data_IF_849070071520
#
_entry.id   IF_849070071520
#
_cell.length_a   1.000
_cell.length_b   1.000
_cell.length_c   1.000
_cell.angle_alpha   90.00
_cell.angle_beta   90.00
_cell.angle_gamma   90.00
#
_symmetry.space_group_name_H-M   'P 1'
#
loop_
_entity.id
_entity.type
_entity.pdbx_description
1 polymer ?
#
# COMPACT_ATOMS: atom_id res chain seq x y z
N UNK A 1 15.11 7.09 -12.71
CA UNK A 1 13.70 7.15 -12.67
C UNK A 1 13.71 8.63 -12.67
N UNK A 2 13.97 9.18 -11.39
CA UNK A 2 13.74 10.78 -11.20
C UNK A 2 14.11 11.77 -12.28
N UNK A 3 15.17 11.73 -13.09
CA UNK A 3 15.53 12.35 -14.00
C UNK A 3 14.94 12.03 -15.49
N UNK A 4 14.05 11.09 -15.88
CA UNK A 4 12.97 10.90 -16.34
C UNK A 4 12.03 11.59 -16.48
N UNK A 5 11.42 11.58 -14.88
CA UNK A 5 10.27 12.26 -14.30
C UNK A 5 10.35 13.83 -14.41
N UNK A 6 11.25 14.06 -14.20
CA UNK A 6 11.81 15.59 -14.12
C UNK A 6 12.12 15.89 -15.60
N UNK A 7 12.52 14.95 -16.80
CA UNK A 7 12.89 15.75 -18.00
C UNK A 7 11.22 16.03 -18.45
N UNK A 8 10.26 14.72 -18.15
CA UNK A 8 8.61 14.50 -18.49
C UNK A 8 8.03 15.86 -18.62
N UNK A 9 8.30 16.36 -16.94
CA UNK A 9 7.47 17.38 -16.36
C UNK A 9 7.87 18.80 -16.61
N UNK A 10 9.47 18.86 -16.78
CA UNK A 10 9.82 20.13 -17.65
C UNK A 10 9.21 19.79 -19.68
N UNK A 11 8.85 18.93 -19.97
CA UNK A 11 8.77 19.28 -21.02
C UNK A 11 6.81 19.24 -21.19
N UNK A 12 6.13 18.79 -20.40
CA UNK A 12 4.81 19.26 -20.13
C UNK A 12 4.57 20.77 -19.99
N UNK A 13 5.72 21.12 -19.28
CA UNK A 13 5.62 22.71 -19.31
C UNK A 13 6.18 23.60 -20.05
N UNK A 14 6.44 23.39 -21.32
CA UNK A 14 7.06 24.03 -22.26
C UNK A 14 5.90 23.56 -23.36
N UNK A 15 4.43 22.91 -23.26
CA UNK A 15 3.82 22.22 -23.65
C UNK A 15 2.30 22.54 -23.41
N UNK A 16 1.88 22.62 -22.25
CA UNK A 16 0.81 23.17 -21.82
C UNK A 16 0.82 24.37 -20.99
N UNK A 17 -0.03 25.40 -21.43
CA UNK A 17 -0.62 26.25 -20.69
C UNK A 17 -0.96 25.76 -19.40
N UNK A 18 -0.44 26.96 -18.03
CA UNK A 18 -1.09 26.31 -16.75
C UNK A 18 -0.54 25.06 -16.06
N UNK A 19 0.39 24.27 -16.80
CA UNK A 19 0.98 23.04 -16.20
C UNK A 19 1.59 23.58 -14.92
N UNK A 20 1.92 24.47 -15.12
CA UNK A 20 3.27 25.00 -13.43
C UNK A 20 2.00 25.10 -12.50
N UNK A 21 0.32 25.02 -12.56
CA UNK A 21 -0.02 25.53 -11.81
C UNK A 21 -0.30 24.05 -10.44
N UNK A 22 -0.94 24.89 -9.14
CA UNK A 22 -0.92 23.85 -7.81
C UNK A 22 -2.32 23.11 -8.07
N UNK A 23 -3.52 23.23 -8.85
CA UNK A 23 -3.93 22.19 -9.73
C UNK A 23 -3.54 21.04 -10.01
N UNK A 24 -2.43 21.00 -11.09
CA UNK A 24 -2.19 20.20 -12.17
C UNK A 24 -1.00 19.31 -10.27
N UNK A 25 -0.30 19.76 -9.53
CA UNK A 25 0.33 18.97 -8.75
C UNK A 25 -0.46 18.16 -7.64
N UNK A 26 -1.68 19.51 -7.20
CA UNK A 26 -2.64 18.18 -6.22
C UNK A 26 -3.35 17.56 -7.23
N UNK A 27 -3.69 17.36 -8.69
CA UNK A 27 -4.15 16.06 -8.80
C UNK A 27 -3.30 14.90 -9.04
N UNK A 28 -1.78 15.29 -9.48
CA UNK A 28 -1.74 14.32 -9.82
C UNK A 28 -0.98 13.54 -8.34
N UNK A 29 -0.94 14.23 -7.06
CA UNK A 29 -0.70 13.81 -5.74
C UNK A 29 -2.35 13.03 -5.41
N UNK A 30 -2.97 13.15 -5.86
CA UNK A 30 -4.76 13.09 -5.65
C UNK A 30 -4.84 11.14 -6.86
N UNK A 31 -4.74 11.81 -7.79
CA UNK A 31 -4.80 10.63 -8.57
C UNK A 31 -4.18 9.59 -8.50
N UNK A 32 -2.67 9.36 -8.10
CA UNK A 32 -1.59 8.80 -7.44
C UNK A 32 -1.84 8.01 -6.20
N UNK A 33 -2.46 8.50 -5.26
CA UNK A 33 -2.55 8.70 -3.64
C UNK A 33 -2.14 6.82 -3.77
N UNK A 34 -3.03 6.32 -4.34
CA UNK A 34 -3.05 4.70 -4.08
C UNK A 34 -1.84 4.39 -4.26
N UNK A 35 -1.64 4.28 -5.45
CA UNK A 35 0.42 3.81 -5.78
C UNK A 35 1.35 4.58 -4.76
N UNK A 36 0.96 5.67 -4.21
CA UNK A 36 1.61 6.46 -3.07
C UNK A 36 1.93 5.22 -1.90
N UNK A 37 0.98 5.33 -1.69
CA UNK A 37 0.77 4.50 0.00
C UNK A 37 0.90 3.09 -0.07
N UNK A 38 1.10 1.93 -1.53
CA UNK A 38 1.50 0.90 -1.93
C UNK A 38 3.45 1.21 -1.97
N UNK A 39 3.59 2.11 -2.41
CA UNK A 39 5.17 2.30 -2.80
C UNK A 39 5.95 2.29 -1.87
N UNK A 40 5.13 2.82 -0.48
CA UNK A 40 5.87 2.91 1.00
C UNK A 40 5.96 1.72 1.49
N UNK A 41 4.74 0.47 1.60
CA UNK A 41 4.74 -0.46 1.86
C UNK A 41 5.84 -1.27 1.29
N UNK A 42 5.73 -1.71 -0.35
CA UNK A 42 6.67 -2.23 -1.20
C UNK A 42 8.45 -1.68 -1.02
N UNK A 43 8.40 -0.31 -0.71
CA UNK A 43 9.79 -0.08 0.21
C UNK A 43 10.18 -0.99 1.47
N UNK A 44 9.49 -1.46 1.95
CA UNK A 44 10.29 -1.86 3.45
C UNK A 44 10.33 -3.51 2.79
N UNK A 45 9.68 -3.90 1.41
CA UNK A 45 10.20 -5.42 1.29
C UNK A 45 11.32 -5.33 0.83
N UNK A 46 11.29 -4.87 -0.64
CA UNK A 46 12.84 -3.76 -1.43
C UNK A 46 14.07 -3.84 -0.58
N UNK A 47 13.95 -2.80 1.00
CA UNK A 47 15.18 -2.96 1.46
C UNK A 47 15.76 -4.34 2.20
N UNK A 48 14.61 -4.75 2.72
CA UNK A 48 14.90 -6.03 3.32
C UNK A 48 15.34 -7.25 1.76
N UNK A 49 15.60 -6.73 0.85
CA UNK A 49 15.70 -8.12 0.39
C UNK A 49 14.33 -8.72 -0.66
N UNK A 50 13.55 -8.45 0.17
CA UNK A 50 12.30 -9.16 -0.38
C UNK A 50 11.66 -8.60 -1.58
N UNK A 51 10.25 -9.66 -1.99
CA UNK A 51 9.81 -9.48 -3.34
C UNK A 51 8.21 -9.64 -2.72
N UNK A 52 7.43 -8.60 -3.09
CA UNK A 52 6.31 -9.34 -2.74
C UNK A 52 5.35 -8.89 -4.00
N UNK A 53 4.34 -10.05 -4.45
CA UNK A 53 3.69 -9.92 -5.93
C UNK A 53 2.18 -9.67 -5.44
N UNK A 54 1.53 -10.21 -3.88
CA UNK A 54 0.82 -10.07 -4.13
C UNK A 54 -0.18 -8.87 -3.60
N UNK A 55 0.58 -7.74 -3.76
CA UNK A 55 -0.04 -6.58 -3.66
C UNK A 55 -1.10 -6.55 -4.23
N UNK A 56 -1.04 -6.55 -5.48
CA UNK A 56 -1.96 -6.21 -6.77
C UNK A 56 -3.41 -7.24 -6.09
N UNK A 57 -3.16 -8.51 -5.54
CA UNK A 57 -4.36 -9.58 -5.24
C UNK A 57 -4.88 -8.91 -4.36
N UNK A 58 -3.71 -8.30 -3.26
CA UNK A 58 -4.85 -7.93 -2.12
C UNK A 58 -5.57 -6.64 -2.06
N UNK A 59 -5.53 -5.97 -2.60
CA UNK A 59 -6.11 -4.31 -3.33
C UNK A 59 -7.40 -5.33 -4.26
N UNK A 60 -7.33 -6.44 -5.29
CA UNK A 60 -8.72 -6.68 -5.68
C UNK A 60 -9.20 -7.34 -4.58
N UNK A 61 -8.87 -8.27 -3.64
CA UNK A 61 -9.55 -8.89 -2.49
C UNK A 61 -10.32 -8.05 -1.61
N UNK A 62 -9.64 -6.56 -1.79
CA UNK A 62 -9.81 -6.16 -0.78
C UNK A 62 -11.28 -5.18 -1.17
N UNK A 63 -11.33 -4.77 -2.27
CA UNK A 63 -12.23 -3.91 -3.51
C UNK A 63 -13.87 -5.20 -3.39
N UNK A 64 -13.06 -6.38 -3.75
CA UNK A 64 -14.51 -7.13 -3.87
C UNK A 64 -15.20 -7.19 -2.91
N UNK A 65 -14.07 -7.40 -1.42
CA UNK A 65 -15.04 -8.15 -0.21
C UNK A 65 -15.66 -6.78 0.49
N UNK A 66 -15.20 -5.21 0.32
CA UNK A 66 -16.10 -4.43 0.72
C UNK A 66 -17.55 -4.15 -0.32
N UNK A 67 -17.37 -4.30 -1.67
CA UNK A 67 -18.15 -4.09 -2.12
C UNK A 67 -19.25 -5.41 -1.98
N UNK A 68 -19.22 -6.39 -1.97
CA UNK A 68 -20.02 -7.80 -1.25
C UNK A 68 -20.39 -6.81 0.22
N UNK A 69 -19.62 -7.08 1.33
CA UNK A 69 -19.74 -6.66 2.83
C UNK A 69 -20.72 -5.27 2.76
N UNK A 70 -20.79 -4.21 1.83
CA UNK A 70 -21.22 -2.91 2.09
C UNK A 70 -22.35 -3.32 1.41
N UNK A 71 -22.59 -3.67 0.04
CA UNK A 71 -23.68 -3.60 -0.84
C UNK A 71 -24.67 -4.97 -0.81
N UNK A 72 -24.19 -6.27 -0.40
CA UNK A 72 -25.03 -6.77 -0.22
C UNK A 72 -25.63 -7.77 1.32
N UNK A 73 -24.60 -7.48 2.27
CA UNK A 73 -24.44 -8.04 3.46
C UNK A 73 -24.67 -7.08 4.28
N UNK A 74 -24.86 -5.93 3.94
CA UNK A 74 -25.06 -4.72 4.57
C UNK A 74 -24.45 -4.05 5.83
N UNK A 75 -22.99 -5.01 5.88
CA UNK A 75 -22.16 -4.11 7.09
C UNK A 75 -22.01 -2.74 6.80
N UNK A 76 -22.06 -2.07 7.88
CA UNK A 76 -21.59 -1.22 7.85
C UNK A 76 -20.24 -0.75 7.17
N UNK A 77 -20.06 0.60 6.89
CA UNK A 77 -18.51 0.81 6.08
C UNK A 77 -18.01 0.59 7.72
N UNK A 78 -18.01 1.12 8.93
CA UNK A 78 -17.05 1.48 9.98
C UNK A 78 -17.00 0.11 10.88
N UNK A 79 -17.32 -0.83 10.07
CA UNK A 79 -16.82 -2.35 10.83
C UNK A 79 -16.05 -2.33 9.81
N UNK A 80 -16.68 -2.56 8.28
CA UNK A 80 -16.20 -3.34 6.99
C UNK A 80 -14.60 -2.68 6.66
N UNK A 81 -13.95 -1.53 6.71
CA UNK A 81 -12.61 -0.94 6.81
C UNK A 81 -11.99 -1.83 7.36
N UNK A 82 -11.81 -1.75 8.81
CA UNK A 82 -11.22 -1.92 9.87
C UNK A 82 -11.46 -3.60 9.26
N UNK A 83 -12.36 -4.22 9.42
CA UNK A 83 -12.85 -5.75 9.10
C UNK A 83 -11.41 -6.38 8.08
N UNK A 84 -11.57 -5.44 7.00
CA UNK A 84 -10.56 -5.42 5.96
C UNK A 84 -9.08 -5.55 5.98
N UNK A 85 -9.06 -4.41 6.68
CA UNK A 85 -7.73 -3.77 7.16
C UNK A 85 -6.74 -5.33 7.84
N UNK A 86 -7.52 -5.14 9.34
CA UNK A 86 -7.27 -6.58 10.24
C UNK A 86 -7.18 -8.09 8.92
N UNK A 87 -7.66 -8.16 7.95
CA UNK A 87 -7.75 -9.20 7.23
C UNK A 87 -6.05 -9.17 6.24
N UNK A 88 -6.61 -8.51 5.81
CA UNK A 88 -5.21 -7.73 5.02
C UNK A 88 -3.67 -7.83 5.63
N UNK A 89 -3.48 -7.36 6.92
CA UNK A 89 -2.32 -7.43 8.06
C UNK A 89 -2.14 -8.45 8.07
N UNK A 90 -3.42 -9.36 8.68
CA UNK A 90 -3.02 -10.82 9.10
C UNK A 90 -2.94 -11.96 7.92
N UNK A 91 -3.39 -11.40 6.62
CA UNK A 91 -2.45 -12.07 5.41
C UNK A 91 -1.11 -11.82 5.20
N UNK A 92 -0.23 -10.70 5.49
CA UNK A 92 1.05 -10.25 5.56
C UNK A 92 1.78 -11.03 6.38
N UNK A 93 1.30 -10.81 7.30
CA UNK A 93 1.75 -11.50 8.81
C UNK A 93 2.08 -13.04 8.73
N UNK A 94 1.14 -14.01 8.26
CA UNK A 94 1.14 -15.06 7.91
C UNK A 94 2.09 -15.17 6.68
N UNK A 95 2.29 -14.96 5.42
CA UNK A 95 2.88 -14.86 4.47
C UNK A 95 4.84 -14.92 4.74
N UNK A 96 4.75 -13.45 6.18
CA UNK A 96 6.11 -13.21 6.43
C UNK A 96 6.14 -14.26 7.24
N UNK A 97 5.54 -14.93 8.07
CA UNK A 97 5.72 -16.24 9.01
C UNK A 97 6.22 -17.58 8.05
N UNK A 98 5.23 -17.51 6.88
CA UNK A 98 5.86 -19.07 6.53
C UNK A 98 7.33 -18.44 5.65
N UNK A 99 7.82 -17.21 4.94
CA UNK A 99 8.69 -17.14 4.37
C UNK A 99 10.34 -17.25 5.54
N UNK A 100 9.86 -16.78 6.65
CA UNK A 100 11.06 -17.27 7.67
C UNK A 100 10.93 -18.75 8.54
N UNK A 101 9.33 -19.33 8.97
CA UNK A 101 9.73 -21.02 9.21
C UNK A 101 10.45 -21.35 7.96
N UNK A 102 9.78 -21.34 6.52
CA UNK A 102 10.14 -22.46 5.54
C UNK A 102 11.28 -22.42 5.20
N UNK A 103 11.71 -21.27 4.99
CA UNK A 103 13.36 -20.66 4.53
C UNK A 103 12.96 -20.60 2.81
N UNK A 104 12.18 -20.76 2.73
CA UNK A 104 11.17 -20.44 1.29
C UNK A 104 11.95 -18.98 0.66
N UNK A 105 12.13 -18.53 -0.45
CA UNK A 105 12.05 -17.34 -1.48
C UNK A 105 11.15 -16.77 -1.08
N UNK A 106 10.70 -15.38 -0.84
CA UNK A 106 9.85 -14.45 -0.52
C UNK A 106 9.33 -14.50 -1.74
N UNK A 107 9.43 -14.57 -3.34
CA UNK A 107 8.84 -14.13 -4.49
C UNK A 107 7.90 -15.95 -4.24
N UNK A 108 8.15 -16.60 -4.14
CA UNK A 108 7.16 -18.30 -3.92
C UNK A 108 6.06 -17.93 -3.47
N UNK A 109 6.61 -17.49 -2.42
CA UNK A 109 5.29 -17.25 -1.01
C UNK A 109 4.07 -16.13 -1.68
N UNK A 110 5.12 -15.09 -2.12
CA UNK A 110 3.56 -14.14 -2.45
C UNK A 110 3.16 -14.09 -3.50
N UNK A 111 3.93 -15.02 -4.16
CA UNK A 111 3.48 -15.66 -5.92
C UNK A 111 2.03 -16.54 -5.34
N UNK A 112 2.66 -17.37 -4.55
CA UNK A 112 1.37 -18.45 -4.23
C UNK A 112 0.17 -17.72 -3.27
N UNK A 113 0.49 -16.44 -2.39
CA UNK A 113 -0.27 -15.77 -1.56
C UNK A 113 -1.30 -14.84 -2.73
N UNK A 114 -0.88 -14.59 -3.98
CA UNK A 114 -1.73 -13.92 -5.14
C UNK A 114 -2.78 -14.83 -5.75
N UNK A 115 -2.19 -15.65 -6.26
CA UNK A 115 -3.09 -16.89 -6.80
C UNK A 115 -4.40 -16.86 -5.91
N UNK A 116 -3.69 -17.20 -4.54
CA UNK A 116 -4.89 -17.45 -3.23
C UNK A 116 -6.01 -16.54 -3.68
N UNK A 117 -5.10 -15.17 -2.88
CA UNK A 117 -6.48 -14.25 -2.96
C UNK A 117 -7.54 -13.95 -4.26
N UNK A 118 -6.51 -14.47 -5.48
CA UNK A 118 -7.26 -14.29 -6.72
C UNK A 118 -8.41 -15.20 -6.78
N UNK A 119 -8.22 -16.51 -6.48
CA UNK A 119 -9.10 -17.55 -6.45
C UNK A 119 -10.39 -16.88 -4.95
N UNK A 120 -9.72 -16.31 -3.92
CA UNK A 120 -10.78 -16.28 -2.90
C UNK A 120 -11.70 -14.73 -3.60
N UNK A 121 -11.20 -14.44 -4.47
CA UNK A 121 -12.03 -12.96 -5.15
C UNK A 121 -12.65 -13.76 -6.25
N UNK A 122 -12.66 -14.55 -6.35
CA UNK A 122 -13.26 -15.39 -7.20
C UNK A 122 -14.74 -15.93 -6.69
N UNK A 123 -14.47 -16.38 -5.63
CA UNK A 123 -15.63 -17.08 -4.85
C UNK A 123 -16.15 -16.34 -3.73
N UNK A 124 -16.15 -15.17 -3.74
CA UNK A 124 -16.78 -13.98 -3.22
C UNK A 124 -17.60 -13.07 -4.13
N UNK A 125 -17.36 -12.94 -5.48
CA UNK A 125 -18.12 -12.51 -6.58
C UNK A 125 -17.46 -12.70 -7.43
N UNK A 126 -18.00 -13.44 -8.82
CA UNK A 126 -17.35 -13.31 -10.43
C UNK A 126 -17.78 -12.31 -11.46
N UNK A 127 -19.03 -11.46 -10.47
CA UNK A 127 -19.02 -10.01 -10.85
C UNK A 127 -18.85 -8.85 -10.74
N UNK A 128 -18.42 -7.54 -11.22
CA UNK A 128 -18.07 -6.32 -10.65
C UNK A 128 -20.08 -5.70 -9.77
N UNK A 129 -19.20 -5.37 -8.76
CA UNK A 129 -19.99 -4.70 -7.69
C UNK A 129 -19.31 -3.54 -7.53
N UNK A 130 -20.92 -2.66 -8.08
CA UNK A 130 -20.92 -1.26 -7.54
C UNK A 130 -21.05 -0.89 -6.22
N UNK A 131 -20.11 0.18 -5.21
CA UNK A 131 -20.26 0.38 -4.03
C UNK A 131 -21.32 1.71 -4.07
N UNK A 132 -22.54 1.82 -3.97
CA UNK A 132 -23.48 2.92 -3.64
C UNK A 132 -23.58 3.21 -2.45
N UNK A 133 -23.01 3.90 -1.91
CA UNK A 133 -23.16 4.24 -0.33
C UNK A 133 -22.38 5.66 -0.19
N UNK A 134 -23.07 6.04 0.93
CA UNK A 134 -22.95 7.47 1.01
C UNK A 134 -21.80 8.11 1.82
N UNK A 135 -21.45 6.80 2.70
CA UNK A 135 -19.81 7.23 3.21
C UNK A 135 -18.52 7.71 2.22
N UNK A 136 -19.37 7.16 0.68
CA UNK A 136 -17.93 7.17 -0.58
C UNK A 136 -18.27 8.65 -0.90
N UNK A 137 -19.01 9.17 -0.86
CA UNK A 137 -19.82 10.57 -1.56
C UNK A 137 -19.14 11.50 -0.38
N UNK A 138 -19.16 11.13 0.85
CA UNK A 138 -18.28 12.14 1.92
C UNK A 138 -17.11 12.04 1.39
N UNK A 139 -16.35 10.77 1.68
CA UNK A 139 -14.97 11.10 1.67
C UNK A 139 -15.14 11.26 0.47
N UNK A 140 -14.95 11.23 -0.46
CA UNK A 140 -14.51 11.58 -1.97
C UNK A 140 -15.38 13.37 -2.41
N UNK A 141 -16.06 14.41 -1.53
CA UNK A 141 -16.23 15.15 -1.23
C UNK A 141 -15.19 16.44 -0.27
N UNK A 142 -14.71 15.47 0.42
CA UNK A 142 -13.27 15.58 1.42
C UNK A 142 -12.08 16.23 0.28
N UNK A 143 -12.37 17.67 0.35
CA UNK A 143 -11.12 18.38 -0.59
C UNK A 143 -10.73 19.62 0.24
N UNK A 144 -9.20 19.53 0.41
CA UNK A 144 -8.48 20.28 1.12
C UNK A 144 -8.36 21.60 -0.12
N UNK A 145 -8.76 22.72 -0.20
CA UNK A 145 -8.65 24.20 -1.09
C UNK A 145 -7.18 24.61 -0.74
N UNK A 146 -5.98 24.44 -1.53
CA UNK A 146 -4.78 25.42 -1.37
C UNK A 146 -4.93 26.95 -2.36
N UNK A 147 -4.23 27.63 -2.36
CA UNK A 147 -4.36 28.69 -2.85
C UNK A 147 -3.23 28.55 -4.01
N UNK A 148 -3.95 29.25 -5.22
CA UNK A 148 -3.45 28.94 -7.00
C UNK A 148 -4.85 27.84 -7.43
N UNK A 149 -5.82 27.55 -6.55
CA UNK A 149 -7.03 26.98 -7.02
C UNK A 149 -6.99 25.18 -6.95
N UNK A 150 -5.72 24.72 -6.23
CA UNK A 150 -5.38 23.29 -6.21
C UNK A 150 -6.50 22.49 -5.30
N UNK A 151 -6.66 21.28 -5.51
CA UNK A 151 -7.38 20.85 -4.59
C UNK A 151 -6.98 19.37 -4.42
N UNK A 152 -6.77 19.32 -2.74
CA UNK A 152 -5.99 17.86 -2.81
C UNK A 152 -6.65 17.43 -1.77
N UNK A 153 -7.37 15.73 -2.31
CA UNK A 153 -8.26 15.07 -2.00
C UNK A 153 -7.71 14.57 -0.58
N UNK A 154 -8.57 14.19 0.36
CA UNK A 154 -8.55 13.36 1.66
C UNK A 154 -7.66 12.40 1.41
N UNK A 155 -7.83 11.24 0.47
CA UNK A 155 -6.62 9.99 0.05
C UNK A 155 -5.18 10.81 -0.06
N UNK A 156 -4.93 11.82 -1.01
CA UNK A 156 -3.60 12.46 -1.52
C UNK A 156 -3.07 12.79 0.19
N UNK A 157 -4.24 13.55 1.12
CA UNK A 157 -3.33 13.85 2.58
C UNK A 157 -2.66 12.52 3.19
N UNK A 158 -3.75 11.26 2.88
CA UNK A 158 -3.84 10.05 3.66
C UNK A 158 -2.05 9.48 3.28
N UNK A 159 -1.87 9.52 1.53
CA UNK A 159 -1.11 9.21 1.17
C UNK A 159 0.15 9.94 1.69
N UNK A 160 0.32 11.17 1.95
CA UNK A 160 1.44 12.22 2.36
C UNK A 160 1.99 11.79 3.52
N UNK A 161 0.81 12.01 4.73
CA UNK A 161 0.65 10.82 6.17
C UNK A 161 1.25 9.88 5.86
N UNK A 162 1.06 8.48 5.44
CA UNK A 162 1.91 7.78 5.35
C UNK A 162 3.43 7.03 4.78
N UNK A 163 3.51 8.43 3.83
CA UNK A 163 5.00 8.84 3.61
C UNK A 163 5.90 9.11 4.53
N UNK A 164 5.35 10.32 4.99
CA UNK A 164 5.87 10.83 6.74
C UNK A 164 6.21 9.55 7.12
N UNK A 165 4.81 9.27 7.65
CA UNK A 165 4.97 7.93 8.54
C UNK A 165 6.32 6.93 8.44
N UNK A 166 6.21 6.20 6.96
CA UNK A 166 7.32 5.17 6.66
C UNK A 166 8.82 6.22 6.19
N UNK A 167 8.91 7.14 6.21
CA UNK A 167 10.19 8.13 6.54
C UNK A 167 10.51 7.90 7.90
N UNK A 168 10.20 8.19 8.87
CA UNK A 168 9.98 8.31 10.26
C UNK A 168 10.22 6.99 10.39
N UNK A 169 10.01 5.90 10.52
CA UNK A 169 9.65 4.47 10.31
C UNK A 169 11.35 3.65 10.25
N UNK A 170 11.59 4.52 8.91
CA UNK A 170 12.59 3.86 8.20
C UNK A 170 13.84 4.72 8.75
N UNK A 171 13.91 5.84 8.88
CA UNK A 171 15.16 6.59 9.55
C UNK A 171 14.94 6.90 10.97
N UNK A 172 14.26 6.42 11.66
CA UNK A 172 14.34 6.47 13.30
C UNK A 172 13.78 6.14 14.47
N UNK A 173 13.14 3.87 13.42
CA UNK A 173 12.86 3.32 14.25
C UNK A 173 13.94 2.08 14.51
N UNK A 174 14.02 1.02 15.63
CA UNK A 174 14.80 0.06 15.69
C UNK A 174 14.41 -0.71 14.63
N UNK A 175 12.53 -0.77 14.02
CA UNK A 175 12.24 -1.49 12.73
C UNK A 175 13.09 -0.95 12.05
N UNK A 176 13.25 0.22 11.24
CA UNK A 176 14.17 0.23 10.24
C UNK A 176 15.47 -0.08 10.14
N UNK A 177 15.78 0.19 11.41
CA UNK A 177 17.42 -0.53 11.24
C UNK A 177 17.25 -1.64 11.40
N UNK A 178 16.35 -2.47 11.64
CA UNK A 178 16.54 -3.88 11.43
C UNK A 178 16.09 -4.51 10.15
N UNK A 179 15.54 -3.54 9.23
CA UNK A 179 14.99 -3.73 7.97
C UNK A 179 16.40 -3.39 7.00
N UNK A 180 16.64 -2.71 7.60
CA UNK A 180 18.33 -2.24 6.41
C UNK A 180 19.18 -3.27 6.54
N UNK A 181 19.59 -3.81 7.82
CA UNK A 181 20.44 -5.01 8.71
C UNK A 181 20.27 -6.16 7.87
N UNK A 182 18.68 -6.44 7.95
CA UNK A 182 18.06 -8.04 7.14
C UNK A 182 18.63 -7.41 5.40
N UNK A 183 18.23 -6.31 4.54
CA UNK A 183 18.57 -6.42 3.31
C UNK A 183 19.96 -5.89 2.94
N UNK A 184 21.04 -5.83 4.24
CA UNK A 184 22.65 -5.65 3.27
C UNK A 184 23.05 -7.55 3.70
N UNK A 185 22.71 -8.12 4.70
CA UNK A 185 22.88 -8.97 5.12
C UNK A 185 22.33 -10.24 5.94
N UNK A 186 21.74 -10.56 5.82
CA UNK A 186 21.19 -11.89 6.70
C UNK A 186 21.51 -12.54 7.63
N UNK A 187 22.75 -13.11 7.31
CA UNK A 187 23.97 -13.55 8.02
C UNK A 187 24.51 -12.86 8.93
N UNK A 188 25.32 -11.72 8.58
CA UNK A 188 25.09 -10.48 9.24
C UNK A 188 24.69 -10.17 10.22
N UNK A 189 23.49 -9.86 10.01
CA UNK A 189 22.88 -9.53 10.81
C UNK A 189 21.96 -10.41 12.20
N UNK A 190 22.10 -12.13 11.78
CA UNK A 190 21.64 -12.70 12.75
C UNK A 190 22.84 -12.83 13.64
N UNK A 191 24.16 -13.02 13.27
CA UNK A 191 25.60 -12.73 13.58
C UNK A 191 25.75 -11.72 15.69
N UNK A 192 24.72 -10.74 14.51
CA UNK A 192 25.29 -9.33 15.32
C UNK A 192 23.64 -9.61 16.09
N UNK A 193 22.88 -10.35 16.33
CA UNK A 193 22.23 -10.77 17.40
C UNK A 193 20.59 -10.07 17.23
N UNK A 194 20.67 -9.73 15.90
CA UNK A 194 19.08 -9.70 15.15
C UNK A 194 18.49 -10.46 14.43
N UNK A 195 17.52 -10.79 15.67
CA UNK A 195 16.41 -11.77 14.65
C UNK A 195 15.69 -11.51 13.45
N UNK A 196 15.69 -12.46 12.54
CA UNK A 196 15.03 -11.74 11.00
C UNK A 196 13.78 -12.29 11.18
N UNK A 197 12.73 -13.58 12.01
CA UNK A 197 11.94 -13.72 11.95
C UNK A 197 10.51 -12.41 12.49
N UNK A 198 10.75 -11.69 13.41
CA UNK A 198 10.02 -10.44 13.74
C UNK A 198 9.70 -9.64 12.88
N UNK A 199 10.91 -9.24 12.14
CA UNK A 199 11.08 -7.76 10.95
C UNK A 199 10.40 -8.72 9.77
N UNK A 200 10.83 -9.51 9.62
CA UNK A 200 9.99 -10.49 8.35
C UNK A 200 8.21 -10.41 8.39
N UNK A 201 7.95 -10.70 9.38
CA UNK A 201 6.36 -10.79 9.52
C UNK A 201 5.97 -9.29 9.32
N UNK A 202 6.99 -8.17 10.09
CA UNK A 202 6.03 -6.86 9.85
C UNK A 202 6.63 -6.28 9.14
N UNK A 203 7.23 -6.32 7.91
CA UNK A 203 7.31 -6.03 6.94
C UNK A 203 6.28 -6.56 5.70
N UNK A 204 5.92 -7.81 5.60
CA UNK A 204 4.82 -8.17 4.82
C UNK A 204 3.48 -8.01 5.41
N UNK A 205 3.44 -7.64 6.83
CA UNK A 205 2.20 -7.51 7.32
C UNK A 205 1.96 -5.41 6.96
N UNK A 206 2.76 -4.94 7.19
CA UNK A 206 3.13 -2.95 6.61
C UNK A 206 2.48 -3.04 5.33
N UNK A 207 3.28 -3.86 4.11
CA UNK A 207 2.89 -4.36 3.04
C UNK A 207 1.64 -4.34 2.43
N UNK A 208 1.10 -5.57 3.01
CA UNK A 208 -0.44 -5.70 2.68
C UNK A 208 -1.27 -4.90 3.06
N UNK A 209 -1.04 -4.77 5.01
CA UNK A 209 -2.11 -3.89 5.09
C UNK A 209 -2.09 -1.90 4.58
N UNK A 210 -0.78 -1.51 3.95
CA UNK A 210 -1.04 -0.35 3.13
C UNK A 210 -1.63 -0.53 1.84
N UNK A 211 -1.51 -1.87 1.31
CA UNK A 211 -2.26 -2.37 -0.03
C UNK A 211 -3.73 -2.55 0.17
N UNK A 212 -4.22 -2.90 1.67
CA UNK A 212 -5.34 -2.61 1.83
C UNK A 212 -5.84 -0.99 1.86
N UNK A 213 -5.00 -0.74 2.74
CA UNK A 213 -5.73 0.84 3.04
C UNK A 213 -5.38 1.83 1.65
N UNK A 214 -5.27 1.55 0.91
CA UNK A 214 -4.81 2.08 -0.96
C UNK A 214 -6.20 1.74 -1.82
#
# INVERSE_FOLDING_TARGET
>A
TLGVFVLGYLYCLTQFPGFASTRVICNILTDNAFLGIIAVGMTFVILSGGIDLSVGSVIAFTGVFLAKAIGFWGISPLVAFPLVLVMGCAFGAFMGLLIDALKIPAFIITLAGMFFLRGVSYLVSEESIPINHPVYDTLSSLVWKIPGGGRLSAMGLLMLGVVVIGIFLAHRTRFGNQVYAIGGNVTSANLMGISTRSPTIRIYMLSTGLATLA
#
